data_IF_102422453550
#
_entry.id   IF_102422453550
#
_cell.length_a   1.000
_cell.length_b   1.000
_cell.length_c   1.000
_cell.angle_alpha   90.00
_cell.angle_beta   90.00
_cell.angle_gamma   90.00
#
_symmetry.space_group_name_H-M   'P 1'
#
loop_
_entity.id
_entity.type
_entity.pdbx_description
1 polymer ?
#
# COMPACT_ATOMS: atom_id res chain seq x y z
N UNK A 1 17.86 18.62 -8.05
CA UNK A 1 19.19 18.16 -8.04
C UNK A 1 19.91 17.45 -8.92
N UNK A 2 21.32 17.08 -9.26
CA UNK A 2 21.52 16.07 -10.46
C UNK A 2 22.83 15.40 -10.05
N UNK A 3 22.26 14.19 -9.83
CA UNK A 3 23.88 13.39 -9.11
C UNK A 3 24.67 12.67 -10.46
N UNK A 4 25.68 12.39 -10.45
CA UNK A 4 26.96 11.58 -11.33
C UNK A 4 26.03 9.76 -11.63
N UNK A 5 25.11 9.42 -10.38
CA UNK A 5 25.02 7.98 -11.02
C UNK A 5 22.88 8.32 -10.26
N UNK A 6 22.53 7.70 -10.68
CA UNK A 6 20.68 7.29 -10.14
C UNK A 6 20.29 7.35 -9.07
N UNK A 7 19.40 7.25 -8.62
CA UNK A 7 19.09 7.59 -7.47
C UNK A 7 17.66 6.51 -7.15
N UNK A 8 17.84 4.94 -6.85
CA UNK A 8 17.14 4.10 -6.88
C UNK A 8 16.44 4.21 -5.32
N UNK A 9 15.26 4.38 -4.95
CA UNK A 9 14.16 3.55 -3.69
C UNK A 9 14.15 2.26 -4.24
N UNK A 10 14.55 1.36 -3.11
CA UNK A 10 14.29 0.03 -3.21
C UNK A 10 13.36 -0.46 -2.09
N UNK A 11 12.61 0.32 -1.11
CA UNK A 11 11.91 0.09 -0.45
C UNK A 11 10.45 0.91 -0.28
N UNK A 12 10.06 1.03 -1.78
CA UNK A 12 8.43 1.62 -1.63
C UNK A 12 7.18 1.13 -1.38
N UNK A 13 6.59 1.86 -0.89
CA UNK A 13 5.10 1.01 -0.43
C UNK A 13 4.12 1.69 -1.39
N UNK A 14 3.08 1.09 -1.67
CA UNK A 14 2.08 1.39 -2.02
C UNK A 14 0.30 0.90 -1.10
N UNK A 15 0.34 1.73 -0.40
CA UNK A 15 -0.88 1.76 0.41
C UNK A 15 -2.30 1.06 -0.72
N UNK A 16 -2.66 0.08 -0.67
CA UNK A 16 -4.27 -0.52 -0.84
C UNK A 16 -4.87 0.05 -0.93
N UNK A 17 -5.98 0.47 -1.83
CA UNK A 17 -7.56 0.87 -1.44
C UNK A 17 -8.52 -0.44 -0.89
N UNK A 18 -8.30 -1.03 -0.03
CA UNK A 18 -9.05 -1.96 0.18
C UNK A 18 -10.09 -2.71 0.07
N UNK A 19 -11.36 -1.61 -0.17
CA UNK A 19 -12.48 -2.46 -1.14
C UNK A 19 -12.39 -3.02 -2.36
N UNK A 20 -11.82 -2.04 -3.41
CA UNK A 20 -11.03 -2.59 -4.45
C UNK A 20 -10.27 -3.75 -4.40
N UNK A 21 -9.59 -3.86 -3.37
CA UNK A 21 -8.77 -5.04 -3.55
C UNK A 21 -9.45 -6.71 -3.29
N UNK A 22 -10.62 -6.19 -2.26
CA UNK A 22 -11.67 -6.83 -1.74
C UNK A 22 -12.66 -7.29 -3.02
N UNK A 23 -12.94 -6.54 -4.26
CA UNK A 23 -13.39 -6.88 -5.36
C UNK A 23 -12.97 -8.22 -6.11
N UNK A 24 -11.15 -8.00 -5.95
CA UNK A 24 -11.02 -9.24 -6.52
C UNK A 24 -10.94 -10.87 -5.54
N UNK A 25 -10.65 -10.11 -4.61
CA UNK A 25 -10.33 -11.19 -3.41
C UNK A 25 -11.95 -12.13 -3.35
N UNK A 26 -12.57 -11.41 -4.16
CA UNK A 26 -14.31 -11.76 -3.78
C UNK A 26 -14.32 -12.83 -5.11
N UNK A 27 -13.92 -13.07 -6.22
CA UNK A 27 -13.92 -13.23 -7.60
C UNK A 27 -12.87 -15.26 -7.15
N UNK A 28 -11.93 -14.83 -6.45
CA UNK A 28 -10.98 -15.82 -6.44
C UNK A 28 -11.42 -16.54 -4.65
N UNK A 29 -12.03 -16.30 -4.01
CA UNK A 29 -12.19 -16.76 -2.48
C UNK A 29 -13.74 -16.78 -2.16
N UNK A 30 -14.84 -16.21 -2.61
CA UNK A 30 -15.58 -15.88 -2.54
C UNK A 30 -15.99 -15.17 -1.54
N UNK A 31 -17.75 -15.22 -1.39
CA UNK A 31 -18.28 -14.13 -0.10
C UNK A 31 -17.38 -14.11 1.66
N UNK A 32 -17.62 -14.86 1.52
CA UNK A 32 -16.49 -15.69 3.25
C UNK A 32 -15.47 -15.24 3.49
N UNK A 33 -14.58 -15.65 2.23
CA UNK A 33 -13.27 -15.63 2.58
C UNK A 33 -12.88 -13.61 2.58
N UNK A 34 -13.35 -13.27 1.48
CA UNK A 34 -13.61 -11.71 1.62
C UNK A 34 -13.86 -11.02 2.50
N UNK A 35 -14.99 -11.31 3.07
CA UNK A 35 -15.34 -10.84 4.62
C UNK A 35 -14.62 -10.79 5.55
N UNK A 36 -13.88 -11.98 5.40
CA UNK A 36 -12.60 -12.31 6.60
C UNK A 36 -11.37 -11.27 6.62
N UNK A 37 -11.24 -11.31 4.92
CA UNK A 37 -9.64 -10.53 4.52
C UNK A 37 -10.16 -9.09 5.03
N UNK A 38 -11.14 -8.01 4.60
CA UNK A 38 -11.66 -6.96 5.11
C UNK A 38 -11.72 -6.94 6.27
N UNK A 39 -12.12 -7.52 7.08
CA UNK A 39 -11.93 -7.31 8.53
C UNK A 39 -10.39 -7.45 8.88
N UNK A 40 -9.76 -8.31 8.25
CA UNK A 40 -8.28 -7.88 8.89
C UNK A 40 -7.38 -6.36 7.87
N UNK A 41 -7.92 -6.34 7.13
CA UNK A 41 -7.20 -5.31 6.40
C UNK A 41 -7.62 -3.60 6.43
N UNK A 42 -8.92 -3.80 6.73
CA UNK A 42 -9.23 -2.72 6.85
C UNK A 42 -8.77 -2.03 8.44
N UNK A 43 -8.20 -2.38 9.12
CA UNK A 43 -7.91 -1.46 10.47
C UNK A 43 -6.77 -0.87 10.24
N UNK A 44 -6.32 -0.23 8.83
CA UNK A 44 -5.20 0.58 8.67
C UNK A 44 -5.85 2.02 8.71
N UNK A 45 -7.19 2.40 8.48
CA UNK A 45 -7.71 3.49 8.67
C UNK A 45 -7.24 4.13 9.74
N UNK A 46 -6.61 4.19 10.59
CA UNK A 46 -6.23 5.50 11.55
C UNK A 46 -6.88 6.64 11.50
N UNK A 47 -7.44 7.08 12.48
CA UNK A 47 -8.22 8.12 12.30
C UNK A 47 -6.82 9.50 12.03
N UNK A 48 -7.14 10.67 11.50
CA UNK A 48 -5.82 11.56 11.75
C UNK A 48 -5.58 11.95 13.01
N UNK A 49 -4.59 11.46 13.63
CA UNK A 49 -4.18 11.81 15.01
C UNK A 49 -4.37 10.33 15.88
N UNK A 50 -4.54 9.16 15.17
CA UNK A 50 -4.31 7.88 15.84
C UNK A 50 -2.88 6.95 15.94
N UNK A 51 -2.17 6.19 16.55
CA UNK A 51 -0.98 5.49 15.81
C UNK A 51 -0.97 5.10 14.79
N UNK A 52 -0.40 5.96 14.07
CA UNK A 52 0.13 5.52 12.85
C UNK A 52 0.68 3.64 12.93
N UNK A 53 0.19 2.88 11.62
CA UNK A 53 0.82 1.56 11.94
C UNK A 53 2.61 1.42 10.93
N UNK A 54 2.46 3.08 10.34
CA UNK A 54 3.86 3.52 9.88
C UNK A 54 4.03 4.63 10.02
N UNK A 55 5.03 5.37 10.38
CA UNK A 55 5.15 7.42 10.06
C UNK A 55 4.60 7.58 8.95
N UNK A 56 5.46 6.46 7.35
CA UNK A 56 5.27 7.02 5.94
C UNK A 56 3.91 6.39 5.74
N UNK A 57 2.99 5.99 6.58
CA UNK A 57 1.76 5.20 5.90
C UNK A 57 0.50 6.92 5.71
N UNK A 58 0.55 7.52 6.55
CA UNK A 58 -0.09 8.61 7.38
C UNK A 58 0.32 10.49 7.25
N UNK A 59 0.85 10.44 6.30
CA UNK A 59 1.01 11.69 5.95
C UNK A 59 -0.16 13.00 6.23
N UNK A 60 0.40 14.31 6.91
CA UNK A 60 -0.64 14.94 6.89
C UNK A 60 -1.15 15.58 6.01
N UNK A 61 -0.19 15.78 4.79
CA UNK A 61 -0.81 16.42 3.17
C UNK A 61 -1.70 15.37 2.78
N UNK A 62 -2.75 16.31 1.91
CA UNK A 62 -3.39 15.50 0.98
C UNK A 62 -2.85 14.93 -0.11
N UNK A 63 -1.57 15.35 -0.75
CA UNK A 63 -1.04 15.22 -1.99
C UNK A 63 -0.24 14.13 -2.19
N UNK A 64 0.77 14.38 -0.10
CA UNK A 64 1.58 13.21 -0.07
C UNK A 64 0.51 11.99 0.32
N UNK A 65 -0.30 11.98 1.24
CA UNK A 65 -1.46 10.88 1.19
C UNK A 65 -1.74 10.31 -0.31
N UNK A 66 -2.06 10.96 -0.84
CA UNK A 66 -2.57 10.40 -2.58
C UNK A 66 -1.31 9.82 -2.87
N UNK A 67 -0.45 10.01 -2.85
CA UNK A 67 0.62 10.00 -3.97
C UNK A 67 1.33 8.51 -3.04
N UNK A 68 0.57 7.73 -1.90
CA UNK A 68 0.95 6.37 -1.63
C UNK A 68 -0.20 5.76 -1.65
N UNK A 69 -1.25 6.60 -2.46
CA UNK A 69 -2.09 5.12 -2.92
C UNK A 69 -2.18 5.50 -4.63
N UNK A 70 -1.68 6.29 -5.39
CA UNK A 70 -1.65 6.54 -6.84
C UNK A 70 -0.33 5.92 -7.68
N UNK A 71 -0.22 4.98 -8.15
CA UNK A 71 1.19 4.68 -8.88
C UNK A 71 1.44 5.86 -9.66
N UNK A 72 0.63 6.07 -10.51
CA UNK A 72 0.95 7.49 -11.74
C UNK A 72 1.58 8.70 -11.14
N UNK A 73 0.57 9.06 -9.53
CA UNK A 73 0.84 10.32 -9.00
C UNK A 73 2.11 10.34 -8.46
N UNK A 74 2.66 9.23 -8.11
CA UNK A 74 3.84 8.79 -7.34
C UNK A 74 5.04 9.49 -8.13
N UNK A 75 5.07 7.96 -9.66
CA UNK A 75 5.51 8.66 -10.36
C UNK A 75 5.73 9.88 -10.97
N UNK A 76 4.76 10.67 -11.23
CA UNK A 76 5.13 11.77 -11.74
C UNK A 76 6.11 12.71 -10.64
N UNK A 77 5.50 12.78 -9.25
CA UNK A 77 6.54 13.57 -8.27
C UNK A 77 7.85 12.44 -7.90
N UNK A 78 7.86 11.48 -8.74
CA UNK A 78 9.83 11.20 -8.12
C UNK A 78 10.83 12.08 -8.60
N UNK A 79 10.42 12.86 -9.58
CA UNK A 79 11.60 14.05 -9.66
C UNK A 79 11.24 14.85 -8.85
N UNK A 80 10.19 15.70 -8.21
CA UNK A 80 10.36 15.99 -6.80
C UNK A 80 10.95 16.06 -5.67
N UNK A 81 10.72 14.50 -5.26
CA UNK A 81 11.46 13.65 -3.90
C UNK A 81 12.62 13.23 -4.71
N UNK A 82 13.24 13.35 -6.05
CA UNK A 82 14.92 13.41 -6.25
C UNK A 82 15.43 12.01 -6.56
N UNK A 83 14.00 11.17 -6.95
CA UNK A 83 14.34 9.87 -7.08
C UNK A 83 14.53 9.68 -8.17
N UNK A 84 15.11 8.97 -9.21
CA UNK A 84 15.10 8.38 -10.58
C UNK A 84 13.79 6.93 -11.17
N UNK A 85 14.17 5.87 -9.77
CA UNK A 85 13.68 4.77 -10.01
C UNK A 85 13.00 4.62 -8.79
N UNK A 86 11.95 3.82 -8.39
CA UNK A 86 11.34 3.16 -7.22
C UNK A 86 10.82 1.90 -7.03
N UNK A 87 11.28 1.04 -6.41
CA UNK A 87 10.42 -0.50 -6.00
C UNK A 87 9.43 0.02 -5.28
N UNK A 88 8.37 -0.48 -5.97
CA UNK A 88 6.82 -0.52 -4.90
C UNK A 88 6.63 -1.53 -4.74
N UNK A 89 6.15 -2.08 -3.31
CA UNK A 89 5.84 -3.57 -2.48
C UNK A 89 4.36 -2.69 -2.00
N UNK A 90 3.22 -3.89 -2.07
CA UNK A 90 2.21 -4.20 -1.80
C UNK A 90 2.42 -3.72 -0.20
N UNK A 91 1.63 -2.88 0.58
CA UNK A 91 1.22 -2.91 2.21
C UNK A 91 0.78 -3.91 2.51
N UNK A 92 -0.57 -4.24 1.89
CA UNK A 92 -1.17 -4.91 2.62
C UNK A 92 -0.91 -6.61 2.16
N UNK A 93 -0.91 -6.76 0.87
CA UNK A 93 -0.21 -7.74 -0.13
C UNK A 93 0.84 -8.42 0.78
N UNK A 94 1.86 -7.83 1.49
CA UNK A 94 3.03 -8.48 1.83
C UNK A 94 2.95 -9.17 3.50
N UNK A 95 1.43 -8.89 3.85
CA UNK A 95 0.98 -9.60 4.86
C UNK A 95 0.82 -10.69 4.72
N UNK A 96 0.05 -11.29 3.52
CA UNK A 96 -0.47 -12.93 2.94
C UNK A 96 0.98 -13.73 3.44
N UNK A 97 2.27 -12.98 3.31
CA UNK A 97 3.32 -14.16 3.33
C UNK A 97 3.53 -14.57 4.95
N UNK A 98 2.87 -13.96 5.90
CA UNK A 98 2.56 -14.26 7.41
C UNK A 98 1.58 -15.05 7.31
N UNK A 99 0.32 -14.73 6.63
CA UNK A 99 -0.91 -15.44 7.48
C UNK A 99 -1.21 -16.71 7.44
N UNK A 100 -1.36 -17.10 8.47
CA UNK A 100 -1.54 -18.25 8.78
C UNK A 100 -2.60 -19.49 8.36
N UNK A 101 -3.92 -18.09 7.88
CA UNK A 101 -5.65 -19.14 7.33
C UNK A 101 -4.47 -19.78 5.94
N UNK A 102 -4.99 -21.00 5.59
CA UNK A 102 -4.31 -21.03 3.94
C UNK A 102 -5.55 -20.57 3.04
N UNK A 103 -6.68 -20.48 3.67
CA UNK A 103 -7.73 -19.64 2.93
C UNK A 103 -7.43 -18.65 2.68
N UNK A 104 -7.17 -17.60 3.31
CA UNK A 104 -7.11 -16.16 3.07
C UNK A 104 -5.36 -16.13 2.55
N UNK A 105 -5.06 -17.20 2.47
CA UNK A 105 -3.23 -16.86 2.20
C UNK A 105 -3.24 -17.02 0.30
N UNK A 106 -4.36 -18.00 -0.09
CA UNK A 106 -4.57 -18.10 -1.97
C UNK A 106 -5.68 -17.31 -2.28
N UNK A 107 -6.54 -16.07 -1.89
CA UNK A 107 -7.18 -15.53 -1.90
C UNK A 107 -6.59 -13.66 -2.15
#
# INVERSE_FOLDING_TARGET
MKFDHPIIDTDGHLLEVIPHVAEYAREIGGAAVTDRFVAKHSQGYTPIGGNAVAWWATPRDALDRATSYVPKLLHERLPELGIDFAVIYPTSGLSVLREPDPELRQT
#
